data_IF_296527229351
#
_entry.id   IF_296527229351
#
_cell.length_a   1.000
_cell.length_b   1.000
_cell.length_c   1.000
_cell.angle_alpha   90.00
_cell.angle_beta   90.00
_cell.angle_gamma   90.00
#
_symmetry.space_group_name_H-M   'P 1'
#
loop_
_entity.id
_entity.type
_entity.pdbx_description
1 polymer ?
#
# COMPACT_ATOMS: atom_id res chain seq x y z
N UNK A 1 2.93 6.96 29.79
CA UNK A 1 2.33 5.63 29.22
C UNK A 1 3.82 4.78 29.11
N UNK A 2 3.97 3.71 29.69
CA UNK A 2 5.47 2.86 29.75
C UNK A 2 4.60 2.09 28.95
N UNK A 3 4.89 1.70 27.66
CA UNK A 3 4.54 0.36 26.73
C UNK A 3 5.87 -0.46 26.91
N UNK A 4 5.36 -1.64 27.06
CA UNK A 4 6.25 -2.51 26.91
C UNK A 4 7.37 -2.66 26.07
N UNK A 5 8.53 -3.30 25.97
CA UNK A 5 9.59 -2.51 24.80
C UNK A 5 9.40 -3.35 23.52
N UNK A 6 8.76 -4.34 23.86
CA UNK A 6 8.65 -5.46 23.04
C UNK A 6 7.76 -4.47 22.13
N UNK A 7 6.44 -3.83 22.43
CA UNK A 7 5.67 -3.02 21.79
C UNK A 7 5.90 -1.80 20.93
N UNK A 8 6.92 -1.27 21.72
CA UNK A 8 7.19 0.20 20.83
C UNK A 8 8.42 -0.48 20.08
N UNK A 9 8.85 -1.52 20.06
CA UNK A 9 9.78 -2.37 18.59
C UNK A 9 8.25 -2.82 17.67
N UNK A 10 7.08 -3.50 17.83
CA UNK A 10 6.12 -3.70 16.89
C UNK A 10 5.89 -2.79 16.32
N UNK A 11 5.52 -1.77 17.32
CA UNK A 11 5.19 -0.10 16.59
C UNK A 11 6.08 0.24 15.34
N UNK A 12 7.50 0.57 15.62
CA UNK A 12 8.44 1.06 15.17
C UNK A 12 8.95 0.33 13.80
N UNK A 13 8.78 -1.18 13.55
CA UNK A 13 9.07 -1.92 12.71
C UNK A 13 8.28 -1.93 11.56
N UNK A 14 6.91 -1.05 11.89
CA UNK A 14 5.83 -0.91 10.63
C UNK A 14 6.50 0.07 9.55
N UNK A 15 7.51 0.92 10.66
CA UNK A 15 8.17 2.17 9.59
C UNK A 15 8.43 1.74 7.99
N UNK A 16 9.22 0.65 8.03
CA UNK A 16 9.42 0.04 6.74
C UNK A 16 8.50 -0.99 6.00
N UNK A 17 7.69 -0.95 6.05
CA UNK A 17 6.55 -1.16 5.74
C UNK A 17 5.83 -0.12 4.60
N UNK A 18 5.96 1.23 5.53
CA UNK A 18 5.37 2.54 4.71
C UNK A 18 6.74 3.22 3.76
N UNK A 19 7.97 2.78 4.06
CA UNK A 19 8.81 3.38 2.94
C UNK A 19 8.67 2.52 1.88
N UNK A 20 8.82 1.07 1.71
CA UNK A 20 8.16 0.23 1.10
C UNK A 20 7.13 0.81 0.07
N UNK A 21 6.02 1.41 0.76
CA UNK A 21 4.62 1.69 -0.27
C UNK A 21 4.85 3.26 -0.76
N UNK A 22 6.11 3.52 -0.30
CA UNK A 22 5.91 5.04 -0.67
C UNK A 22 6.85 4.40 -2.18
N UNK A 23 8.23 3.45 -1.51
CA UNK A 23 8.54 3.40 -2.90
C UNK A 23 8.43 2.83 -4.59
N UNK A 24 7.03 2.15 -3.85
CA UNK A 24 6.00 1.65 -5.01
C UNK A 24 5.20 2.61 -5.85
N UNK A 25 4.68 3.44 -5.30
CA UNK A 25 4.40 5.05 -5.43
C UNK A 25 5.35 5.33 -6.23
N UNK A 26 6.30 5.76 -5.95
CA UNK A 26 7.17 7.02 -6.67
C UNK A 26 7.37 5.89 -8.22
N UNK A 27 7.85 4.69 -8.02
CA UNK A 27 8.43 4.03 -9.08
C UNK A 27 6.92 3.57 -9.94
N UNK A 28 6.35 2.74 -10.04
CA UNK A 28 5.28 2.08 -10.12
C UNK A 28 4.30 3.40 -10.96
N UNK A 29 4.15 4.06 -10.09
CA UNK A 29 3.26 5.25 -10.21
C UNK A 29 3.53 6.50 -11.10
N UNK A 30 4.99 6.48 -11.44
CA UNK A 30 5.70 7.56 -11.82
C UNK A 30 5.57 8.98 -11.20
N UNK A 31 5.37 9.05 -9.96
CA UNK A 31 5.13 10.36 -8.99
C UNK A 31 6.09 10.96 -9.05
N UNK A 32 7.10 10.84 -9.38
CA UNK A 32 8.67 11.76 -10.04
C UNK A 32 8.05 12.61 -11.77
N UNK A 33 7.21 12.57 -12.26
CA UNK A 33 7.42 12.90 -13.38
C UNK A 33 5.99 13.84 -13.98
N UNK A 34 5.09 13.92 -12.63
CA UNK A 34 4.07 14.77 -12.80
C UNK A 34 4.40 16.35 -12.34
N UNK A 35 4.89 16.81 -13.47
CA UNK A 35 5.19 18.62 -13.63
C UNK A 35 4.11 19.17 -14.56
N UNK A 36 3.09 19.16 -13.87
CA UNK A 36 2.20 19.82 -14.84
C UNK A 36 2.25 21.60 -14.95
N UNK A 37 1.77 22.39 -15.68
CA UNK A 37 2.18 23.63 -15.67
C UNK A 37 1.34 24.42 -14.81
N UNK A 38 0.57 23.71 -13.64
CA UNK A 38 -0.31 24.88 -12.64
C UNK A 38 -0.38 23.97 -11.69
N UNK A 39 0.31 24.59 -10.24
CA UNK A 39 0.44 23.71 -8.71
C UNK A 39 -0.86 23.15 -8.50
N UNK A 40 -2.03 23.70 -8.86
CA UNK A 40 -3.55 22.84 -8.75
C UNK A 40 -3.75 21.85 -9.63
N UNK A 41 -3.60 21.75 -10.21
CA UNK A 41 -2.74 20.68 -11.65
C UNK A 41 -2.35 19.66 -11.15
N UNK A 42 -1.35 19.53 -10.53
CA UNK A 42 -0.04 18.77 -10.01
C UNK A 42 -0.44 18.14 -8.85
N UNK A 43 -1.16 19.00 -8.17
CA UNK A 43 -2.02 18.60 -6.50
C UNK A 43 -3.20 17.62 -6.67
N UNK A 44 -4.38 18.13 -7.64
CA UNK A 44 -5.14 17.55 -8.29
C UNK A 44 -4.88 15.89 -9.08
N UNK A 45 -4.03 16.00 -10.03
CA UNK A 45 -2.92 14.51 -10.17
C UNK A 45 -2.39 13.58 -9.01
N UNK A 46 -1.65 14.77 -8.48
CA UNK A 46 -0.92 13.40 -6.79
C UNK A 46 -2.32 12.89 -6.48
N UNK A 47 -3.35 13.90 -6.21
CA UNK A 47 -4.50 12.91 -5.13
C UNK A 47 -5.41 12.14 -5.70
N UNK A 48 -5.28 12.53 -6.82
CA UNK A 48 -5.42 10.99 -7.77
C UNK A 48 -5.04 9.42 -7.85
N UNK A 49 -3.37 9.94 -7.65
CA UNK A 49 -2.29 8.50 -7.96
C UNK A 49 -2.80 8.31 -6.62
N UNK A 50 -2.53 8.78 -5.84
CA UNK A 50 -3.13 8.68 -3.83
C UNK A 50 -3.91 7.25 -4.07
N UNK A 51 -5.58 7.58 -4.81
CA UNK A 51 -6.06 7.43 -4.48
C UNK A 51 -6.51 6.30 -5.48
N UNK A 52 -6.15 6.08 -7.00
CA UNK A 52 -5.54 5.02 -7.39
C UNK A 52 -4.96 4.02 -6.79
N UNK A 53 -3.78 4.03 -5.89
CA UNK A 53 -3.08 3.33 -5.01
C UNK A 53 -3.34 2.58 -3.89
N UNK A 54 -4.58 3.50 -3.23
CA UNK A 54 -5.07 2.54 -2.19
C UNK A 54 -6.27 1.66 -2.98
N UNK A 55 -7.13 2.40 -4.40
CA UNK A 55 -7.91 1.37 -4.69
C UNK A 55 -7.26 0.04 -5.05
N UNK A 56 -6.03 -0.06 -5.87
CA UNK A 56 -5.31 -0.75 -6.22
C UNK A 56 -4.81 -1.99 -5.31
N UNK A 57 -4.30 -1.28 -4.36
CA UNK A 57 -4.09 -2.13 -2.86
C UNK A 57 -5.01 -2.54 -2.03
N UNK A 58 -6.59 -2.39 -2.50
CA UNK A 58 -7.78 -2.90 -2.10
C UNK A 58 -8.26 -4.05 -2.75
N UNK A 59 -8.03 -4.28 -4.15
CA UNK A 59 -8.11 -4.70 -5.51
C UNK A 59 -6.98 -6.32 -5.02
N UNK A 60 -5.69 -5.66 -4.66
CA UNK A 60 -5.26 -6.97 -4.18
C UNK A 60 -4.99 -7.49 -2.95
N UNK A 61 -5.39 -6.99 -2.05
CA UNK A 61 -6.19 -7.33 -0.89
C UNK A 61 -7.67 -8.48 -0.62
N UNK A 62 -8.13 -7.86 -1.96
CA UNK A 62 -9.58 -9.00 -2.36
C UNK A 62 -9.05 -9.95 -3.06
N UNK A 63 -8.21 -9.79 -3.91
CA UNK A 63 -7.83 -10.61 -4.95
C UNK A 63 -7.17 -12.39 -4.19
N UNK A 64 -6.01 -11.38 -3.13
CA UNK A 64 -5.25 -12.60 -2.32
C UNK A 64 -5.85 -13.33 -1.65
N UNK A 65 -7.27 -12.55 -0.54
CA UNK A 65 -7.92 -13.89 -0.17
C UNK A 65 -8.58 -14.81 -0.64
N UNK A 66 -9.14 -13.84 -1.78
CA UNK A 66 -9.69 -15.22 -2.69
C UNK A 66 -9.16 -16.58 -3.15
N UNK A 67 -7.42 -16.03 -3.45
CA UNK A 67 -6.77 -17.06 -3.82
C UNK A 67 -6.48 -17.86 -2.71
N UNK A 68 -5.95 -17.27 -1.32
CA UNK A 68 -5.70 -17.98 -0.42
C UNK A 68 -6.63 -18.75 0.24
N UNK A 69 -7.81 -18.81 0.32
CA UNK A 69 -9.40 -19.48 0.62
C UNK A 69 -9.39 -20.70 -0.74
N UNK A 70 -9.15 -20.28 -1.44
CA UNK A 70 -9.33 -21.25 -2.71
C UNK A 70 -8.43 -22.14 -3.16
N UNK A 71 -6.85 -22.26 -2.35
CA UNK A 71 -5.72 -22.78 -1.81
C UNK A 71 -6.32 -23.64 -0.30
N UNK A 72 -6.63 -22.81 0.53
CA UNK A 72 -7.12 -23.36 1.19
C UNK A 72 -8.17 -24.37 1.49
N UNK A 73 -9.18 -24.68 0.78
CA UNK A 73 -9.91 -25.40 0.07
C UNK A 73 -9.92 -26.32 -0.14
N UNK A 74 -8.73 -26.18 -1.05
CA UNK A 74 -7.81 -27.27 -2.14
C UNK A 74 -7.18 -28.07 -1.12
N UNK A 75 -6.27 -27.80 -0.13
CA UNK A 75 -5.80 -28.32 1.06
C UNK A 75 -6.85 -29.31 1.74
N UNK A 76 -8.05 -28.74 1.82
CA UNK A 76 -8.90 -29.40 2.83
C UNK A 76 -9.88 -30.54 1.69
N UNK A 77 -9.81 -30.62 0.67
CA UNK A 77 -10.77 -31.66 -0.02
C UNK A 77 -10.19 -32.76 -0.77
N UNK A 78 -9.10 -32.99 -0.37
CA UNK A 78 -7.93 -33.94 -0.83
C UNK A 78 -7.40 -34.68 0.44
#
# INVERSE_FOLDING_TARGET
MTLPAQQVWNLYKQRADAENRIKELKYDFGFDSFNMKSFYGTEAALNMVMLAYNLMSLFRQGLYVNVMIKLLFLLFWF
#
